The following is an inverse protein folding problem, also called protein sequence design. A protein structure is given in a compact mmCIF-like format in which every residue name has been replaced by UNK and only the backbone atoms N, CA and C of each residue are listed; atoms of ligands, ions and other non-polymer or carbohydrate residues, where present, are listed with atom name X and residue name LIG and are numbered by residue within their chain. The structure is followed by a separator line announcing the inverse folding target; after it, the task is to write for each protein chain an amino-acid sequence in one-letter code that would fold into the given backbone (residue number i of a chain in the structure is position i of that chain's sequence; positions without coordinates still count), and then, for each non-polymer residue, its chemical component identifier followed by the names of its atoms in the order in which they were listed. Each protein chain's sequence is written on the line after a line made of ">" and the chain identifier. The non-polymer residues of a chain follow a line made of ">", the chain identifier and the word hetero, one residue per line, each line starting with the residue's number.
data_IF_321218044729
#
_entry.id   IF_321218044729
#
_cell.length_a   1.000
_cell.length_b   1.000
_cell.length_c   1.000
_cell.angle_alpha   90.00
_cell.angle_beta   90.00
_cell.angle_gamma   90.00
#
_symmetry.space_group_name_H-M   'P 1'
#
loop_
_entity.id
_entity.type
_entity.pdbx_description
1 polymer ?
#
# COMPACT_ATOMS: atom_id res chain seq x y z
N UNK A 1 -5.73 -31.70 -8.10
CA UNK A 1 -6.93 -31.47 -6.84
C UNK A 1 -6.52 -30.34 -5.73
N UNK A 2 -7.21 -29.25 -6.11
CA UNK A 2 -6.66 -28.00 -5.81
C UNK A 2 -7.59 -27.74 -4.25
N UNK A 3 -7.04 -28.01 -3.36
CA UNK A 3 -7.17 -28.19 -1.64
C UNK A 3 -7.40 -26.52 -1.54
N UNK A 4 -8.47 -25.58 -1.32
CA UNK A 4 -8.49 -24.50 -1.50
C UNK A 4 -7.65 -23.55 0.22
N UNK A 5 -7.27 -22.90 -0.41
CA UNK A 5 -6.26 -21.82 0.91
C UNK A 5 -7.53 -21.97 1.65
N UNK A 6 -7.56 -23.18 3.03
CA UNK A 6 -8.49 -22.34 3.92
C UNK A 6 -8.76 -21.71 4.96
N UNK A 7 -10.18 -20.63 4.56
CA UNK A 7 -10.01 -19.49 5.70
C UNK A 7 -9.29 -19.65 7.08
N UNK A 8 -9.00 -20.44 7.82
CA UNK A 8 -8.84 -20.76 9.03
C UNK A 8 -7.31 -20.86 9.34
N UNK A 9 -6.19 -20.95 8.26
CA UNK A 9 -5.32 -20.92 7.93
C UNK A 9 -4.60 -19.17 7.97
N UNK A 10 -5.35 -18.71 6.88
CA UNK A 10 -5.21 -17.10 6.70
C UNK A 10 -5.29 -16.73 7.59
N UNK A 11 -6.78 -16.68 8.60
CA UNK A 11 -6.91 -16.20 10.23
C UNK A 11 -5.57 -16.16 10.97
N UNK A 12 -4.79 -17.42 10.82
CA UNK A 12 -3.53 -17.60 11.85
C UNK A 12 -2.62 -16.71 11.16
N UNK A 13 -2.50 -16.90 9.98
CA UNK A 13 -1.20 -16.33 9.59
C UNK A 13 -1.33 -14.86 9.18
N UNK A 14 -2.64 -14.05 9.33
CA UNK A 14 -2.83 -12.65 9.83
C UNK A 14 -2.24 -12.87 11.59
N UNK A 15 -2.48 -13.50 12.47
CA UNK A 15 -2.04 -13.68 13.62
C UNK A 15 -0.60 -13.55 13.96
N UNK A 16 -0.15 -14.70 13.52
CA UNK A 16 1.48 -15.19 13.76
C UNK A 16 2.29 -14.55 12.59
N UNK A 17 1.66 -13.81 11.53
CA UNK A 17 3.01 -13.09 10.95
C UNK A 17 3.11 -12.19 10.93
N UNK A 18 4.43 -11.29 10.73
CA UNK A 18 4.94 -9.91 11.54
C UNK A 18 5.78 -8.92 10.07
N UNK A 19 5.57 -9.39 9.33
CA UNK A 19 6.22 -8.82 7.74
C UNK A 19 7.39 -9.56 7.43
N UNK A 20 8.22 -10.62 8.49
CA UNK A 20 9.64 -11.24 8.44
C UNK A 20 9.42 -11.56 6.96
N UNK A 21 10.43 -11.22 5.91
CA UNK A 21 11.37 -11.40 4.61
C UNK A 21 10.34 -11.07 3.40
N UNK A 22 9.28 -9.94 3.67
CA UNK A 22 8.52 -9.35 3.05
C UNK A 22 8.98 -7.80 2.18
N UNK A 23 8.99 -7.38 1.18
CA UNK A 23 9.49 -6.21 0.83
C UNK A 23 8.26 -5.65 0.08
N UNK A 24 7.55 -3.98 0.78
CA UNK A 24 6.85 -3.52 0.48
C UNK A 24 7.27 -1.85 -0.14
N UNK A 25 7.00 -1.94 -1.55
CA UNK A 25 7.45 -0.55 -2.15
C UNK A 25 5.89 0.70 -1.69
N UNK A 26 6.28 1.59 -1.01
CA UNK A 26 5.91 2.57 -0.65
C UNK A 26 6.02 3.23 -2.01
N UNK A 27 5.03 3.99 -3.01
CA UNK A 27 4.78 5.06 -4.31
C UNK A 27 4.01 6.01 -3.39
N UNK A 28 4.86 7.12 -2.77
CA UNK A 28 4.33 8.33 -2.06
C UNK A 28 5.21 9.47 -2.07
N UNK A 29 5.25 10.06 -0.81
CA UNK A 29 5.68 12.03 -1.00
C UNK A 29 7.40 11.30 -0.12
N UNK A 30 8.05 10.41 0.02
CA UNK A 30 8.88 10.00 -0.22
C UNK A 30 9.07 9.86 1.65
N UNK A 31 10.02 9.32 2.41
CA UNK A 31 9.83 8.70 4.09
C UNK A 31 11.10 9.44 4.34
N UNK A 32 11.37 10.05 5.43
CA UNK A 32 11.87 10.49 6.68
C UNK A 32 12.57 9.36 7.07
N UNK A 33 13.47 8.62 6.53
CA UNK A 33 13.62 7.25 7.54
C UNK A 33 14.97 8.06 8.72
N UNK A 34 15.14 8.45 8.84
CA UNK A 34 15.83 8.90 9.95
C UNK A 34 15.01 8.96 11.48
N UNK A 35 13.42 9.15 11.31
CA UNK A 35 12.24 9.32 12.28
C UNK A 35 12.78 8.64 13.25
N UNK A 36 12.67 9.31 14.49
CA UNK A 36 12.78 8.56 15.67
C UNK A 36 11.74 7.15 15.86
N UNK A 37 10.86 7.38 15.41
CA UNK A 37 9.64 6.00 15.73
C UNK A 37 10.05 5.50 14.31
N UNK A 38 11.14 5.12 13.75
CA UNK A 38 11.70 3.84 13.10
C UNK A 38 13.05 3.32 13.15
N UNK A 39 13.14 3.35 14.63
CA UNK A 39 14.43 3.21 15.37
C UNK A 39 15.09 1.79 14.62
N UNK A 40 13.60 1.06 14.52
CA UNK A 40 13.82 -0.56 14.93
C UNK A 40 13.42 -0.85 12.97
N UNK A 41 13.39 -0.24 12.24
CA UNK A 41 12.18 -0.44 10.86
C UNK A 41 13.74 -0.63 10.32
N UNK A 42 13.21 -1.53 8.74
CA UNK A 42 13.90 -1.87 7.83
C UNK A 42 13.94 -1.49 6.42
N UNK A 43 14.44 -0.43 5.68
CA UNK A 43 14.44 0.21 4.88
C UNK A 43 15.60 -0.59 3.48
N UNK A 44 15.15 -1.03 2.46
CA UNK A 44 16.06 -1.64 1.22
C UNK A 44 16.01 -0.20 0.59
N UNK A 45 15.50 0.16 -0.24
CA UNK A 45 15.44 1.48 -1.01
C UNK A 45 15.30 2.64 -0.85
N UNK A 46 15.54 3.70 -1.62
CA UNK A 46 15.32 5.28 -1.42
C UNK A 46 15.44 6.10 -2.88
N UNK A 47 14.39 5.59 -3.20
CA UNK A 47 14.60 6.34 -4.73
C UNK A 47 13.49 7.75 -5.07
N UNK A 48 13.95 8.25 -6.50
CA UNK A 48 13.39 9.05 -6.64
C UNK A 48 13.28 9.35 -8.34
N UNK A 49 12.32 9.56 -9.04
CA UNK A 49 12.49 9.04 -10.54
C UNK A 49 12.32 10.95 -11.09
N UNK A 50 12.51 11.14 -12.65
CA UNK A 50 12.85 12.01 -13.65
C UNK A 50 12.13 11.48 -14.26
N UNK A 51 11.05 12.51 -15.46
CA UNK A 51 10.50 12.17 -16.97
C UNK A 51 11.45 11.80 -17.38
N UNK A 52 10.94 10.95 -18.97
CA UNK A 52 12.36 10.54 -19.49
C UNK A 52 12.46 11.56 -20.49
N UNK A 53 13.82 11.40 -20.62
CA UNK A 53 15.08 12.51 -21.69
C UNK A 53 15.85 12.61 -20.36
N UNK A 54 15.78 12.60 -19.23
CA UNK A 54 16.69 13.03 -17.96
C UNK A 54 17.28 11.81 -17.36
N UNK A 55 18.00 11.01 -18.34
CA UNK A 55 18.35 9.63 -17.29
C UNK A 55 17.42 8.65 -17.12
N UNK A 56 17.37 7.67 -17.43
CA UNK A 56 16.06 6.46 -16.91
C UNK A 56 16.86 5.90 -15.49
N UNK A 57 17.79 5.68 -14.96
CA UNK A 57 18.13 4.68 -14.41
C UNK A 57 17.24 6.44 -12.67
N UNK A 58 16.68 5.22 -11.50
CA UNK A 58 16.24 5.81 -10.44
C UNK A 58 17.47 6.85 -10.14
N UNK A 59 17.17 7.93 -9.26
CA UNK A 59 17.80 8.60 -8.01
C UNK A 59 18.05 8.27 -6.68
N UNK A 60 19.06 9.07 -5.42
CA UNK A 60 18.16 8.57 -4.72
C UNK A 60 17.04 9.90 -4.19
N UNK A 61 16.58 9.58 -3.18
CA UNK A 61 15.31 9.84 -2.48
C UNK A 61 16.23 10.70 -1.56
N UNK A 62 17.45 10.57 -0.71
CA UNK A 62 17.86 11.42 -0.15
C UNK A 62 17.19 11.23 1.81
N UNK A 63 16.49 10.53 2.06
CA UNK A 63 15.98 10.02 2.91
C UNK A 63 14.95 11.20 3.77
N UNK A 64 14.33 11.83 2.37
CA UNK A 64 13.37 12.63 3.12
C UNK A 64 12.29 12.67 2.52
N UNK A 65 11.39 13.05 3.45
CA UNK A 65 9.99 13.45 2.69
C UNK A 65 9.16 14.68 2.79
N UNK A 66 8.83 15.17 1.53
CA UNK A 66 8.65 16.53 1.07
C UNK A 66 7.40 17.40 1.35
N UNK A 67 6.40 16.14 1.91
CA UNK A 67 5.66 16.41 2.21
C UNK A 67 5.17 15.91 3.88
N UNK A 68 5.18 15.09 3.94
CA UNK A 68 5.29 14.10 5.45
C UNK A 68 4.18 12.83 5.27
N UNK A 69 3.90 12.58 4.10
CA UNK A 69 2.83 12.01 3.65
C UNK A 69 3.03 10.42 3.78
N UNK A 70 4.31 10.30 3.14
CA UNK A 70 4.90 8.70 3.20
C UNK A 70 5.41 8.03 4.32
N UNK A 71 6.14 9.09 5.13
CA UNK A 71 6.40 8.79 6.51
C UNK A 71 5.08 8.32 7.43
N UNK A 72 4.16 9.19 7.23
CA UNK A 72 2.91 8.30 7.62
C UNK A 72 2.47 7.44 7.64
N UNK A 73 1.99 7.14 6.26
CA UNK A 73 1.63 6.07 5.42
C UNK A 73 2.85 4.75 5.92
N UNK A 74 4.03 4.99 5.72
CA UNK A 74 4.91 3.80 6.77
C UNK A 74 4.76 3.38 7.97
N UNK A 75 4.72 4.73 8.69
CA UNK A 75 4.59 4.28 10.38
C UNK A 75 3.34 3.17 10.17
N UNK A 76 1.79 3.86 9.78
CA UNK A 76 0.68 2.63 9.42
C UNK A 76 1.39 1.25 9.38
N UNK A 77 2.21 1.32 7.95
CA UNK A 77 2.15 -0.24 7.80
C UNK A 77 3.11 -0.97 8.92
N UNK A 78 4.08 0.06 10.09
CA UNK A 78 5.17 -0.41 10.79
C UNK A 78 4.29 -1.18 11.96
N UNK A 79 3.57 0.15 12.04
CA UNK A 79 2.38 -0.56 13.29
C UNK A 79 1.76 -2.24 12.86
N UNK A 80 1.43 -2.51 11.43
CA UNK A 80 1.01 -3.66 11.79
C UNK A 80 1.58 -4.72 11.26
N UNK A 81 3.00 -4.59 10.19
CA UNK A 81 4.03 -5.41 9.93
C UNK A 81 5.45 -4.79 10.43
N UNK A 82 5.82 -4.93 11.76
CA UNK A 82 6.83 -4.34 12.07
C UNK A 82 8.29 -5.19 11.83
N UNK A 83 8.15 -6.29 11.14
CA UNK A 83 9.24 -7.15 10.27
C UNK A 83 9.42 -7.00 9.24
N UNK A 84 8.05 -5.77 8.46
CA UNK A 84 8.35 -5.75 6.90
C UNK A 84 9.58 -4.59 6.73
N UNK A 85 10.35 -4.97 5.50
CA UNK A 85 11.54 -4.27 5.12
C UNK A 85 10.73 -3.27 3.87
N UNK A 86 10.69 -1.59 3.76
CA UNK A 86 10.01 -0.73 3.12
C UNK A 86 11.04 -0.09 2.03
N UNK A 87 10.45 -0.04 0.91
CA UNK A 87 11.37 0.42 -0.13
C UNK A 87 10.21 2.03 -0.10
N UNK A 88 11.52 3.10 -0.22
CA UNK A 88 10.94 4.68 -0.07
C UNK A 88 10.81 4.65 -2.08
N UNK A 89 9.50 4.78 -2.54
CA UNK A 89 9.79 5.62 -3.99
C UNK A 89 8.66 6.97 -4.29
N UNK A 90 9.84 7.82 -4.08
CA UNK A 90 9.05 8.84 -3.94
C UNK A 90 8.38 9.52 -5.61
N UNK A 91 7.40 9.49 -5.68
CA UNK A 91 6.40 9.59 -6.82
C UNK A 91 5.86 10.99 -6.85
N UNK A 92 5.34 11.81 -5.29
CA UNK A 92 4.53 12.52 -5.27
C UNK A 92 5.84 13.63 -4.50
N UNK A 93 5.35 14.79 -5.03
CA UNK A 93 6.17 16.50 -4.81
C UNK A 93 5.85 16.78 -3.28
N UNK A 94 6.31 18.05 -3.01
CA UNK A 94 5.88 18.93 -1.77
C UNK A 94 4.34 19.59 -1.65
N UNK A 95 3.56 19.22 -2.88
CA UNK A 95 2.11 19.33 -2.86
C UNK A 95 1.24 17.81 -2.74
N UNK A 96 2.23 16.73 -2.39
CA UNK A 96 1.68 15.46 -2.57
C UNK A 96 0.69 15.04 -4.25
N UNK A 97 1.35 16.08 -5.07
CA UNK A 97 0.96 15.73 -6.63
C UNK A 97 1.92 14.86 -7.02
N UNK A 98 1.78 13.92 -8.09
CA UNK A 98 2.70 13.01 -8.95
C UNK A 98 2.22 13.21 -10.35
N UNK A 99 3.26 12.69 -11.25
CA UNK A 99 2.67 12.22 -12.82
C UNK A 99 2.97 10.93 -13.21
N UNK A 100 1.69 10.28 -13.68
CA UNK A 100 1.54 9.42 -14.13
C UNK A 100 2.70 8.73 -14.65
N UNK A 101 3.39 8.90 -15.54
CA UNK A 101 4.88 8.70 -16.17
C UNK A 101 5.75 8.26 -14.90
N UNK A 102 5.83 8.88 -13.60
CA UNK A 102 7.13 8.59 -12.95
C UNK A 102 6.21 7.83 -12.07
N UNK A 103 4.69 7.58 -12.04
CA UNK A 103 3.98 6.94 -11.08
C UNK A 103 4.77 5.45 -11.66
N UNK A 104 4.06 5.23 -12.93
CA UNK A 104 4.19 3.80 -13.41
C UNK A 104 5.56 3.51 -13.79
N UNK A 105 6.91 4.04 -14.05
CA UNK A 105 8.22 4.10 -13.69
C UNK A 105 8.75 3.55 -12.35
N UNK A 106 8.37 3.73 -11.40
CA UNK A 106 8.69 3.72 -10.00
C UNK A 106 7.52 1.99 -9.42
N UNK A 107 6.49 2.34 -10.14
CA UNK A 107 5.79 0.85 -10.03
C UNK A 107 6.78 -0.25 -10.24
N UNK A 108 7.03 0.00 -12.35
CA UNK A 108 8.04 -1.09 -12.76
C UNK A 108 9.35 -1.16 -12.06
N UNK A 109 9.97 -0.86 -11.60
CA UNK A 109 11.01 -0.40 -10.66
C UNK A 109 11.05 -1.37 -9.30
N UNK A 110 9.54 -1.56 -8.87
CA UNK A 110 9.65 -1.89 -7.71
C UNK A 110 9.39 -3.35 -7.78
N UNK A 111 8.55 -3.95 -9.73
CA UNK A 111 8.53 -5.21 -9.81
C UNK A 111 9.82 -5.61 -10.28
N UNK A 112 10.54 -5.40 -10.89
CA UNK A 112 12.04 -5.61 -11.44
C UNK A 112 13.23 -5.81 -10.43
N UNK A 113 12.79 -5.62 -9.07
CA UNK A 113 13.50 -5.11 -7.80
C UNK A 113 13.07 -6.33 -7.15
N UNK A 114 11.57 -6.79 -7.02
CA UNK A 114 11.42 -8.57 -6.63
C UNK A 114 10.74 -7.78 -5.08
N UNK A 115 9.72 -6.35 -5.46
CA UNK A 115 8.67 -6.19 -4.25
C UNK A 115 7.60 -7.14 -4.38
N UNK A 116 7.03 -7.75 -3.27
CA UNK A 116 5.81 -8.61 -3.07
C UNK A 116 4.57 -7.44 -3.42
N UNK A 117 4.76 -6.30 -2.24
CA UNK A 117 3.69 -5.56 -2.24
C UNK A 117 4.11 -4.20 -2.79
N UNK A 118 3.11 -3.60 -3.55
CA UNK A 118 2.95 -2.08 -3.75
C UNK A 118 2.45 -1.50 -3.23
N UNK A 119 2.08 -0.78 -2.05
CA UNK A 119 0.99 0.36 -2.01
C UNK A 119 1.18 1.96 -2.58
N UNK A 120 -0.40 2.53 -2.69
CA UNK A 120 -0.28 3.45 -3.05
C UNK A 120 -1.33 4.36 -2.87
N UNK A 121 -0.92 4.85 -1.73
CA UNK A 121 -1.97 5.60 -0.94
C UNK A 121 -2.63 7.49 -1.63
N UNK A 122 -2.80 6.89 -2.58
CA UNK A 122 -2.95 8.62 -3.65
C UNK A 122 -4.11 8.27 -4.68
N UNK A 123 -4.50 8.39 -5.31
CA UNK A 123 -5.67 8.65 -6.55
C UNK A 123 -5.16 9.56 -7.52
N UNK A 124 -5.97 9.24 -9.20
CA UNK A 124 -5.49 10.42 -9.83
C UNK A 124 -7.44 10.03 -10.48
N UNK A 125 -7.76 10.93 -11.60
CA UNK A 125 -8.55 11.10 -12.06
C UNK A 125 -8.76 10.20 -13.23
N UNK A 126 -9.93 9.86 -14.01
CA UNK A 126 -9.97 8.62 -14.68
C UNK A 126 -9.73 9.43 -16.00
N UNK A 127 -8.90 10.11 -16.58
CA UNK A 127 -8.77 10.61 -18.15
C UNK A 127 -8.91 9.02 -19.15
N UNK A 128 -9.16 8.85 -20.19
CA UNK A 128 -8.52 7.71 -20.55
C UNK A 128 -7.10 7.24 -21.57
N UNK A 129 -5.97 8.50 -20.96
CA UNK A 129 -5.01 8.36 -20.79
C UNK A 129 -4.45 7.65 -19.56
N UNK A 130 -4.91 8.88 -18.23
CA UNK A 130 -4.21 7.92 -17.02
C UNK A 130 -4.53 6.74 -16.90
N UNK A 131 -5.84 6.19 -17.33
CA UNK A 131 -6.39 4.90 -17.05
C UNK A 131 -5.42 3.65 -18.13
N UNK A 132 -5.08 4.21 -18.95
CA UNK A 132 -4.01 3.64 -19.83
C UNK A 132 -3.05 3.25 -19.07
N UNK A 133 -2.30 4.48 -18.97
CA UNK A 133 -1.00 4.53 -18.09
C UNK A 133 -0.97 3.66 -17.08
N UNK A 134 -1.43 3.70 -15.98
CA UNK A 134 -2.02 2.95 -15.10
C UNK A 134 -2.02 1.25 -15.38
N UNK A 135 -2.89 1.39 -16.30
CA UNK A 135 -3.30 -0.04 -16.85
C UNK A 135 -1.85 -0.92 -17.25
N UNK A 136 -1.11 -0.50 -17.59
CA UNK A 136 0.17 -1.47 -17.90
C UNK A 136 0.80 -2.08 -17.00
N UNK A 137 1.14 -1.12 -15.76
CA UNK A 137 2.13 -1.49 -14.72
C UNK A 137 1.56 -2.45 -13.56
N UNK A 138 -0.21 -2.06 -13.74
CA UNK A 138 -1.10 -2.74 -12.68
C UNK A 138 -1.25 -4.58 -13.20
N UNK A 139 -0.94 -4.96 -14.56
CA UNK A 139 -1.30 -5.79 -15.05
C UNK A 139 0.45 -6.40 -14.92
N UNK A 140 1.09 -5.86 -15.53
CA UNK A 140 2.62 -6.51 -15.07
C UNK A 140 2.73 -6.54 -13.44
N UNK A 141 2.48 -6.30 -12.26
CA UNK A 141 2.27 -6.43 -10.77
C UNK A 141 1.73 -7.76 -11.03
N UNK A 142 0.71 -7.72 -11.53
CA UNK A 142 -0.19 -9.39 -11.22
C UNK A 142 0.30 -10.50 -11.52
N UNK A 143 0.68 -9.67 -13.10
CA UNK A 143 1.34 -11.00 -13.36
C UNK A 143 2.53 -12.00 -13.13
N UNK A 144 3.10 -10.71 -12.21
CA UNK A 144 4.55 -10.96 -11.53
C UNK A 144 3.91 -11.17 -10.49
N UNK A 145 3.02 -11.83 -10.08
CA UNK A 145 2.33 -11.92 -8.20
C UNK A 145 2.79 -10.79 -7.16
N UNK A 146 2.73 -9.60 -7.73
CA UNK A 146 2.88 -8.73 -7.28
C UNK A 146 1.72 -7.95 -6.39
N UNK A 147 1.30 -7.70 -5.26
CA UNK A 147 -0.18 -7.71 -4.91
C UNK A 147 0.03 -5.71 -4.89
N UNK A 148 -1.05 -5.19 -5.89
CA UNK A 148 -1.07 -3.87 -5.40
C UNK A 148 -2.44 -3.14 -4.51
N UNK A 149 -2.27 -2.22 -3.66
CA UNK A 149 -2.83 -1.67 -2.62
C UNK A 149 -2.87 -0.23 -2.68
N UNK A 150 -4.58 -0.22 -2.82
CA UNK A 150 -4.78 1.31 -3.61
C UNK A 150 -6.02 2.34 -2.49
N UNK A 151 -5.41 3.33 -1.60
CA UNK A 151 -6.35 3.93 -1.37
C UNK A 151 -7.85 4.73 -2.33
N UNK A 152 -8.71 4.88 -1.97
CA UNK A 152 -10.29 5.40 -2.21
C UNK A 152 -9.55 6.97 -2.26
N UNK A 153 -10.82 7.09 -2.81
CA UNK A 153 -11.13 8.96 -2.90
C UNK A 153 -11.33 9.11 -1.44
N UNK A 154 -10.98 10.56 -0.91
CA UNK A 154 -11.76 10.81 0.34
C UNK A 154 -13.20 11.52 0.44
N UNK A 155 -14.07 11.90 -0.90
CA UNK A 155 -15.20 12.05 -0.76
C UNK A 155 -16.00 10.71 -1.08
N UNK A 156 -15.39 9.26 -1.17
CA UNK A 156 -15.89 8.38 -1.11
C UNK A 156 -15.97 7.01 -2.32
N UNK A 157 -16.02 6.13 -1.75
CA UNK A 157 -16.10 4.93 -2.77
C UNK A 157 -16.43 4.92 -4.61
N UNK A 158 -17.45 6.05 -4.31
CA UNK A 158 -18.13 5.97 -5.92
C UNK A 158 -17.82 6.74 -6.66
N UNK A 159 -16.35 7.89 -6.18
CA UNK A 159 -15.83 8.50 -7.12
C UNK A 159 -14.34 7.82 -7.46
N UNK A 160 -14.58 7.34 -8.79
CA UNK A 160 -13.78 6.65 -9.18
C UNK A 160 -12.22 7.78 -9.43
N UNK A 161 -11.37 6.93 -8.97
CA UNK A 161 -10.12 6.93 -9.27
C UNK A 161 -9.00 5.68 -8.72
N UNK A 162 -8.04 6.32 -9.74
CA UNK A 162 -7.17 4.87 -10.38
C UNK A 162 -5.34 5.01 -9.31
N UNK A 163 -4.98 4.03 -9.06
CA UNK A 163 -5.13 2.52 -9.06
C UNK A 163 -6.31 2.31 -8.16
N UNK A 164 -7.08 2.47 -7.70
CA UNK A 164 -7.92 1.44 -6.69
C UNK A 164 -8.90 1.01 -7.71
N UNK A 165 -9.28 2.12 -8.60
CA UNK A 165 -10.65 1.20 -10.03
C UNK A 165 -10.32 0.20 -10.44
N UNK A 166 -9.07 -0.45 -10.44
CA UNK A 166 -8.98 -1.76 -11.23
C UNK A 166 -9.09 -3.00 -10.29
N UNK A 167 -9.59 -4.16 -10.66
CA UNK A 167 -10.00 -5.08 -10.08
C UNK A 167 -9.05 -6.64 -9.78
N UNK A 168 -7.78 -5.92 -9.61
CA UNK A 168 -6.90 -7.12 -9.90
C UNK A 168 -6.43 -5.82 -8.51
N UNK A 169 -6.96 -4.64 -8.11
CA UNK A 169 -6.02 -3.80 -7.31
C UNK A 169 -7.09 -4.21 -5.89
N UNK A 170 -6.35 -4.89 -4.72
CA UNK A 170 -6.84 -4.42 -3.34
C UNK A 170 -7.38 -3.10 -3.00
N UNK A 171 -8.61 -2.53 -3.38
CA UNK A 171 -9.12 -1.17 -3.27
C UNK A 171 -9.57 -1.04 -1.67
N UNK A 172 -8.78 0.25 -0.88
CA UNK A 172 -9.49 0.36 0.61
C UNK A 172 -10.50 1.69 0.93
N UNK A 173 -10.99 1.65 1.17
CA UNK A 173 -11.93 2.97 1.95
C UNK A 173 -11.58 2.57 3.67
N UNK A 174 -11.85 4.07 4.15
CA UNK A 174 -11.79 4.50 5.43
C UNK A 174 -13.22 4.06 5.72
N UNK A 175 -13.14 3.69 7.01
CA UNK A 175 -14.32 2.92 7.83
C UNK A 175 -14.00 3.89 9.51
N UNK A 176 -14.73 4.38 9.90
CA UNK A 176 -14.74 4.80 11.35
C UNK A 176 -15.21 3.65 11.84
N UNK A 177 -15.96 2.49 11.91
CA UNK A 177 -16.27 1.49 12.47
C UNK A 177 -15.35 0.24 12.39
N UNK A 178 -14.16 0.39 11.69
CA UNK A 178 -13.32 -0.89 11.73
C UNK A 178 -12.92 -0.62 12.73
N UNK A 179 -12.75 -1.84 13.67
CA UNK A 179 -12.33 -1.84 15.01
C UNK A 179 -10.99 -2.57 15.20
N UNK A 180 -9.72 -2.38 16.17
CA UNK A 180 -8.74 -3.31 16.27
C UNK A 180 -7.96 -3.76 15.03
N UNK A 181 -7.50 -2.54 13.78
CA UNK A 181 -6.81 -2.98 12.50
C UNK A 181 -7.20 -4.03 11.86
N UNK A 182 -8.43 -4.26 11.76
CA UNK A 182 -9.08 -5.23 11.16
C UNK A 182 -9.57 -4.45 9.91
N UNK A 183 -10.51 -5.29 8.93
CA UNK A 183 -10.93 -5.14 7.66
C UNK A 183 -12.25 -5.36 7.80
N UNK A 184 -13.16 -4.86 7.06
CA UNK A 184 -14.59 -5.27 6.47
C UNK A 184 -14.48 -5.18 5.12
N UNK A 185 -15.58 -5.54 4.64
CA UNK A 185 -16.18 -6.01 3.16
C UNK A 185 -17.45 -5.55 2.93
N UNK A 186 -17.39 -4.64 1.86
CA UNK A 186 -18.26 -4.13 0.96
C UNK A 186 -18.82 -5.36 -0.22
N UNK A 187 -19.91 -5.81 -0.68
CA UNK A 187 -20.19 -6.53 -1.43
C UNK A 187 -20.72 -6.01 -2.53
N UNK A 188 -20.27 -6.14 -3.98
CA UNK A 188 -20.70 -5.87 -5.30
C UNK A 188 -20.06 -4.41 -5.46
N UNK A 189 -19.15 -4.34 -5.11
CA UNK A 189 -18.38 -2.91 -5.19
C UNK A 189 -17.13 -3.37 -5.50
N UNK A 190 -16.41 -2.73 -6.33
CA UNK A 190 -14.83 -2.97 -6.94
C UNK A 190 -13.86 -2.39 -5.44
N UNK A 191 -14.48 -1.21 -5.19
CA UNK A 191 -14.17 -1.33 -3.40
C UNK A 191 -14.64 -1.91 -2.24
N UNK A 192 -13.56 -3.31 -2.39
CA UNK A 192 -14.85 -4.38 -1.75
C UNK A 192 -14.42 -3.99 0.00
N UNK A 193 -12.72 -3.21 0.53
CA UNK A 193 -12.54 -3.26 1.87
C UNK A 193 -12.92 -1.76 2.23
N UNK A 194 -12.89 -1.91 3.36
CA UNK A 194 -12.74 -0.67 4.40
C UNK A 194 -11.59 -1.03 5.39
N UNK A 195 -10.95 0.23 6.18
CA UNK A 195 -9.99 -0.38 7.34
C UNK A 195 -9.92 1.28 8.44
N UNK A 196 -9.54 1.36 9.26
CA UNK A 196 -9.40 2.53 9.90
C UNK A 196 -8.63 3.18 9.43
N UNK A 197 -8.87 4.60 8.59
CA UNK A 197 -8.45 5.41 8.93
C UNK A 197 -7.71 7.02 9.38
N UNK A 198 -8.30 7.02 10.55
CA UNK A 198 -8.07 7.53 11.55
C UNK A 198 -7.19 7.01 12.54
N UNK A 199 -6.07 7.02 13.05
CA UNK A 199 -5.17 6.49 14.35
C UNK A 199 -5.81 7.07 15.80
N UNK A 200 -5.60 6.38 16.74
CA UNK A 200 -5.50 6.72 17.95
C UNK A 200 -4.76 7.90 18.23
N UNK A 201 -3.35 7.59 17.84
CA UNK A 201 -1.97 8.46 18.13
C UNK A 201 -1.67 9.58 16.58
N UNK A 202 -1.03 10.20 17.17
CA UNK A 202 -0.51 11.09 15.99
C UNK A 202 0.43 10.16 15.65
N UNK A 203 0.67 10.21 14.19
CA UNK A 203 1.70 9.38 13.32
C UNK A 203 2.74 9.84 12.84
N UNK A 204 3.94 9.34 12.46
CA UNK A 204 4.99 10.49 12.23
C UNK A 204 4.87 11.01 11.24
N UNK A 205 5.73 12.27 11.07
CA UNK A 205 5.39 13.20 9.73
C UNK A 205 7.00 13.82 9.35
N UNK A 206 7.02 14.55 8.48
CA UNK A 206 8.05 15.06 8.17
C UNK A 206 8.78 15.96 9.02
N UNK A 207 9.95 16.22 9.04
CA UNK A 207 11.14 16.87 9.92
C UNK A 207 10.46 16.03 11.72
N UNK A 208 10.19 14.68 11.92
CA UNK A 208 10.93 14.60 13.02
C UNK A 208 9.64 14.78 13.61
N UNK A 209 8.37 14.88 13.12
CA UNK A 209 7.36 15.58 13.93
C UNK A 209 6.45 14.87 14.12
N UNK A 210 5.11 14.81 14.35
CA UNK A 210 4.43 13.99 14.48
C UNK A 210 2.63 14.66 14.36
N UNK A 211 1.75 14.32 13.98
CA UNK A 211 0.73 14.42 13.62
C UNK A 211 -0.96 14.29 13.40
N UNK A 212 -1.88 14.90 13.92
CA UNK A 212 -2.91 13.61 13.86
C UNK A 212 -3.96 13.95 12.73
N UNK A 213 -3.77 12.87 11.45
CA UNK A 213 -4.36 12.85 10.31
C UNK A 213 -5.59 11.96 10.18
N UNK A 214 -6.53 12.15 9.27
CA UNK A 214 -7.06 10.82 8.66
C UNK A 214 -7.39 10.90 7.51
N UNK A 215 -7.76 9.83 6.54
CA UNK A 215 -8.27 9.54 5.76
C UNK A 215 -8.12 8.02 5.18
N UNK A 216 -8.83 7.58 3.71
CA UNK A 216 -8.49 6.42 3.28
C UNK A 216 -6.42 6.53 2.90
N UNK A 217 -6.15 7.33 2.52
CA UNK A 217 -4.71 7.05 2.74
C UNK A 217 -3.65 6.42 3.59
N UNK A 218 -4.60 6.22 4.77
CA UNK A 218 -4.03 5.61 6.01
C UNK A 218 -5.05 4.10 6.27
N UNK A 219 -6.12 3.97 5.57
CA UNK A 219 -6.61 2.70 5.62
C UNK A 219 -6.05 1.74 4.62
N UNK A 220 -4.95 2.25 3.52
CA UNK A 220 -4.66 1.54 2.64
C UNK A 220 -3.12 0.43 2.86
N UNK A 221 -2.52 1.47 4.44
CA UNK A 221 -1.59 0.79 4.78
C UNK A 221 -1.81 0.04 5.88
N UNK A 222 -2.78 -0.01 6.48
CA UNK A 222 -3.38 -1.27 7.48
C UNK A 222 -3.86 -2.51 6.58
N UNK A 223 -4.26 -2.70 5.31
CA UNK A 223 -4.49 -3.25 4.57
C UNK A 223 -3.56 -3.86 3.93
N UNK A 224 -2.43 -3.24 3.46
CA UNK A 224 -0.74 -3.61 2.96
C UNK A 224 -0.24 -3.99 3.97
N UNK A 225 -0.40 -3.75 5.53
CA UNK A 225 0.37 -4.63 6.55
C UNK A 225 -0.35 -5.89 6.76
N UNK A 226 -1.38 -6.48 6.83
CA UNK A 226 -2.12 -7.73 6.45
C UNK A 226 -1.74 -8.82 5.86
N UNK A 227 -1.11 -8.10 4.13
CA UNK A 227 -1.09 -8.53 3.38
C UNK A 227 0.50 -9.13 3.43
N UNK A 228 0.99 -8.15 4.28
CA UNK A 228 2.42 -8.80 4.38
C UNK A 228 2.42 -9.66 5.73
N UNK A 229 2.02 -9.37 6.79
CA UNK A 229 1.57 -10.66 7.93
C UNK A 229 1.14 -11.96 7.27
N UNK A 230 0.51 -12.22 6.20
CA UNK A 230 0.02 -13.26 5.42
C UNK A 230 1.18 -13.35 4.42
N UNK A 231 1.60 -12.92 3.36
CA UNK A 231 3.22 -13.08 3.18
C UNK A 231 4.16 -13.64 3.68
N UNK A 232 4.34 -13.37 4.82
CA UNK A 232 5.08 -14.01 5.69
C UNK A 232 5.14 -15.43 6.09
N UNK A 233 4.31 -15.67 6.47
CA UNK A 233 3.83 -17.04 6.69
C UNK A 233 3.66 -17.83 4.91
N UNK A 234 2.90 -17.57 4.17
CA UNK A 234 2.86 -17.93 3.19
C UNK A 234 3.43 -17.24 1.67
N UNK A 235 4.68 -17.12 1.24
CA UNK A 235 5.28 -15.90 0.70
C UNK A 235 5.25 -16.36 -0.61
N UNK A 236 4.21 -17.72 -1.46
CA UNK A 236 3.71 -17.71 -2.62
C UNK A 236 2.72 -17.15 -3.59
N UNK A 237 1.67 -16.64 -2.21
CA UNK A 237 0.24 -16.30 -2.37
C UNK A 237 0.06 -15.50 -3.85
N UNK A 238 -0.74 -15.88 -4.51
CA UNK A 238 -1.08 -15.02 -5.88
C UNK A 238 -1.92 -13.84 -5.49
N UNK A 239 -2.29 -12.67 -6.18
CA UNK A 239 -3.10 -11.42 -6.11
C UNK A 239 -4.84 -12.24 -5.71
N UNK A 240 -5.12 -12.60 -6.77
CA UNK A 240 -6.38 -13.19 -7.02
C UNK A 240 -6.48 -14.02 -5.48
N UNK A 241 -5.37 -15.42 -5.15
CA UNK A 241 -5.76 -15.77 -3.43
C UNK A 241 -5.81 -15.18 -2.36
N UNK A 242 -5.14 -14.12 -2.82
CA UNK A 242 -4.85 -13.15 -1.26
C UNK A 242 -6.49 -12.09 -1.14
N UNK A 243 -6.60 -11.80 -2.43
CA UNK A 243 -8.14 -10.91 -2.42
C UNK A 243 -9.51 -12.21 -1.96
N UNK A 244 -9.37 -13.39 -2.03
CA UNK A 244 -10.13 -13.99 -1.32
C UNK A 244 -9.86 -14.46 0.10
N UNK A 245 -8.48 -14.72 0.68
CA UNK A 245 -7.80 -14.71 1.72
C UNK A 245 -8.69 -13.49 2.88
N UNK A 246 -8.33 -12.00 1.83
CA UNK A 246 -8.72 -11.06 2.75
C UNK A 246 -10.82 -11.22 2.83
N UNK A 247 -10.90 -11.31 1.98
CA UNK A 247 -12.48 -11.70 1.89
C UNK A 247 -12.99 -12.44 2.99
N UNK A 248 -12.54 -13.88 3.24
CA UNK A 248 -12.81 -14.21 4.67
C UNK A 248 -12.44 -14.15 5.44
N UNK A 249 -11.26 -13.01 5.75
CA UNK A 249 -10.81 -12.08 7.06
C UNK A 249 -11.83 -11.25 7.67
N UNK A 250 -12.61 -10.61 6.24
CA UNK A 250 -13.21 -9.64 6.79
C UNK A 250 -14.81 -10.08 6.94
N UNK A 251 -15.02 -11.49 6.79
CA UNK A 251 -16.61 -11.92 7.51
C UNK A 251 -15.77 -12.34 8.52
N UNK A 252 -15.03 -13.13 9.21
CA UNK A 252 -14.79 -12.95 10.53
C UNK A 252 -14.76 -12.31 11.33
N UNK A 253 -14.53 -11.14 10.90
CA UNK A 253 -14.84 -9.87 11.94
C UNK A 253 -16.48 -9.42 12.23
N UNK A 254 -17.12 -9.84 11.33
CA UNK A 254 -18.61 -9.33 11.69
C UNK A 254 -19.34 -10.63 12.79
N UNK A 255 -18.86 -11.35 13.32
CA UNK A 255 -19.21 -12.39 13.78
C UNK A 255 -18.99 -12.62 15.61
#
# INVERSE_FOLDING_TARGET
>A
MNEGFPAMDVSSAVRTGDGSGVRVALLDSGIERLHPEFKDATFADDLCFTIAGKGNAPGDAGGVDFFGHGTAVAGVLLDIAPAATIGSFRVLGGEAYGRDEIIRRAAMEAIARGYQIINCSFGASGSPFTVMSFKSWIDAAYVAGVHVVAACNNGGPSIRVWPAHFSSVVAVDSSPDAQNDGIQRRRGSIVEFTAQGQRPRPLPWSNQSKRMISGTSFSAPVVTGLIARILSVHPGIHPDEMKMALRAIAECSES
#
